data_IF_785405725990
#
_entry.id   IF_785405725990
#
_cell.length_a   1.000
_cell.length_b   1.000
_cell.length_c   1.000
_cell.angle_alpha   90.00
_cell.angle_beta   90.00
_cell.angle_gamma   90.00
#
_symmetry.space_group_name_H-M   'P 1'
#
loop_
_entity.id
_entity.type
_entity.pdbx_description
1 polymer ?
#
# COMPACT_ATOMS: atom_id res chain seq x y z
N UNK A 1 -0.57 9.73 15.77
CA UNK A 1 -0.60 9.25 14.12
C UNK A 1 -0.51 8.07 13.71
N UNK A 2 -1.24 7.32 13.18
CA UNK A 2 -1.09 6.15 12.57
C UNK A 2 -0.87 6.28 11.02
N UNK A 3 -0.45 5.06 10.52
CA UNK A 3 0.13 4.90 9.26
C UNK A 3 -0.52 3.31 9.09
N UNK A 4 -1.44 3.68 7.95
CA UNK A 4 -1.89 1.90 7.84
C UNK A 4 -0.72 1.44 6.77
N UNK A 5 -0.88 0.21 6.94
CA UNK A 5 0.02 -0.69 5.82
C UNK A 5 -0.64 -1.59 5.37
N UNK A 6 -1.54 -1.72 4.20
CA UNK A 6 -2.23 -2.54 3.89
C UNK A 6 -1.73 -3.48 2.58
N UNK A 7 -2.26 -4.42 2.97
CA UNK A 7 -1.61 -5.86 1.92
C UNK A 7 -1.65 -5.33 0.24
N UNK A 8 -0.66 -5.87 0.08
CA UNK A 8 -0.16 -5.13 -1.50
C UNK A 8 -1.24 -6.60 -2.47
N UNK A 9 -2.60 -6.70 -2.66
CA UNK A 9 -3.24 -7.01 -3.15
C UNK A 9 -4.22 -6.39 -4.16
N UNK A 10 -3.91 -5.73 -5.24
CA UNK A 10 -4.92 -5.14 -5.99
C UNK A 10 -5.96 -5.45 -6.29
N UNK A 11 -6.09 -6.88 -6.47
CA UNK A 11 -7.28 -7.42 -7.00
C UNK A 11 -8.28 -7.76 -6.05
N UNK A 12 -8.08 -7.61 -4.84
CA UNK A 12 -8.99 -8.09 -3.62
C UNK A 12 -10.00 -6.88 -3.40
N UNK A 13 -11.50 -7.39 -3.98
CA UNK A 13 -12.34 -6.10 -3.54
C UNK A 13 -12.04 -6.04 -1.98
N UNK A 14 -12.29 -6.88 -1.08
CA UNK A 14 -12.21 -6.56 0.10
C UNK A 14 -11.06 -5.86 0.45
N UNK A 15 -9.69 -5.78 0.03
CA UNK A 15 -8.71 -5.13 0.58
C UNK A 15 -8.91 -3.86 -0.13
N UNK A 16 -9.39 -3.55 -1.20
CA UNK A 16 -9.54 -2.30 -2.00
C UNK A 16 -10.59 -1.38 -1.26
N UNK A 17 -11.88 -2.42 -0.44
CA UNK A 17 -12.80 -1.58 -0.30
C UNK A 17 -12.38 -0.77 1.50
N UNK A 18 -11.50 -1.72 1.98
CA UNK A 18 -10.94 -1.17 3.37
C UNK A 18 -9.77 -0.04 2.90
N UNK A 19 -9.33 -0.18 2.39
CA UNK A 19 -8.18 0.87 2.25
C UNK A 19 -9.17 2.73 1.60
N UNK A 20 -9.87 2.16 0.99
CA UNK A 20 -10.73 3.27 -0.10
C UNK A 20 -11.35 3.92 1.48
N UNK A 21 -12.16 3.18 2.49
CA UNK A 21 -13.06 3.87 3.91
C UNK A 21 -11.65 4.32 4.70
N UNK A 22 -10.82 3.54 4.48
CA UNK A 22 -9.44 4.09 5.40
C UNK A 22 -8.89 5.85 4.93
N UNK A 23 -8.92 5.96 3.71
CA UNK A 23 -8.33 6.91 2.94
C UNK A 23 -9.17 7.81 3.47
N UNK A 24 -10.50 7.58 3.13
CA UNK A 24 -11.53 8.55 3.32
C UNK A 24 -11.81 9.26 4.79
N UNK A 25 -11.00 8.36 6.07
CA UNK A 25 -11.19 8.59 6.95
C UNK A 25 -9.93 9.36 7.51
N UNK A 26 -9.21 9.86 6.67
CA UNK A 26 -7.52 10.66 7.00
C UNK A 26 -6.70 10.09 6.91
N UNK A 27 -6.43 8.50 7.09
CA UNK A 27 -5.36 7.86 7.54
C UNK A 27 -4.21 8.34 6.44
N UNK A 28 -2.93 8.17 7.03
CA UNK A 28 -1.78 8.02 6.09
C UNK A 28 -1.97 6.58 5.42
N UNK A 29 -1.41 5.98 4.36
CA UNK A 29 -1.61 5.01 3.94
C UNK A 29 -0.21 4.96 2.99
N UNK A 30 0.35 3.48 3.18
CA UNK A 30 1.20 3.22 2.21
C UNK A 30 0.43 2.64 0.97
N UNK A 31 1.02 2.73 -0.12
CA UNK A 31 0.59 2.61 -1.35
C UNK A 31 2.00 1.91 -2.28
N UNK A 32 2.35 0.50 -2.14
CA UNK A 32 3.00 -0.44 -2.55
C UNK A 32 3.30 -0.11 -3.79
N UNK A 33 4.62 0.08 -4.36
CA UNK A 33 4.95 0.28 -5.88
C UNK A 33 5.43 -0.77 -6.66
N UNK A 34 5.09 -0.51 -7.83
CA UNK A 34 4.84 -1.45 -9.02
C UNK A 34 6.39 -2.21 -8.49
N UNK A 35 6.74 -3.73 -8.96
CA UNK A 35 7.63 -4.67 -8.95
C UNK A 35 7.27 -5.02 -7.67
N UNK A 36 6.64 -5.14 -7.00
CA UNK A 36 6.95 -5.88 -5.44
C UNK A 36 5.33 -6.59 -5.47
N UNK A 37 5.87 -7.66 -5.95
CA UNK A 37 4.93 -9.02 -6.14
C UNK A 37 4.64 -9.91 -5.00
N UNK A 38 4.72 -9.98 -4.01
CA UNK A 38 4.20 -10.46 -2.42
C UNK A 38 3.76 -9.74 -1.98
N UNK A 39 2.53 -9.82 -1.76
CA UNK A 39 0.89 -9.78 -0.74
C UNK A 39 1.09 -8.95 0.12
N UNK A 40 2.15 -9.37 1.52
CA UNK A 40 2.00 -8.52 2.49
C UNK A 40 3.76 -8.70 3.11
N UNK A 41 4.08 -8.29 4.31
CA UNK A 41 5.12 -7.78 4.82
C UNK A 41 5.80 -9.09 4.89
N UNK A 42 5.24 -10.26 5.69
CA UNK A 42 5.72 -11.65 6.20
C UNK A 42 6.15 -11.92 4.54
N UNK A 43 5.52 -12.47 3.60
CA UNK A 43 5.62 -12.80 2.14
C UNK A 43 7.35 -12.15 1.90
N UNK A 44 7.48 -10.63 1.76
CA UNK A 44 8.68 -9.97 1.41
C UNK A 44 9.74 -10.35 2.33
N UNK A 45 9.37 -10.03 3.67
CA UNK A 45 10.53 -10.74 4.00
C UNK A 45 11.41 -12.11 4.40
N UNK A 46 10.03 -12.87 3.86
CA UNK A 46 10.65 -14.57 3.43
C UNK A 46 11.32 -14.41 2.43
N UNK A 47 11.13 -13.44 1.31
CA UNK A 47 11.68 -13.26 -0.43
C UNK A 47 12.71 -12.97 0.29
N UNK A 48 13.28 -12.75 1.34
CA UNK A 48 14.87 -11.89 1.54
C UNK A 48 15.15 -10.51 1.55
N UNK A 49 14.08 -9.77 1.73
CA UNK A 49 13.91 -8.25 1.25
C UNK A 49 13.89 -7.97 2.83
N UNK A 50 15.29 -6.88 3.07
CA UNK A 50 15.47 -6.30 4.35
C UNK A 50 14.89 -5.57 5.44
N UNK A 51 14.83 -5.32 6.41
CA UNK A 51 14.26 -4.23 7.06
C UNK A 51 14.50 -3.11 6.59
N UNK A 52 15.56 -2.84 6.12
CA UNK A 52 16.18 -1.38 5.40
C UNK A 52 15.49 -0.99 4.66
N UNK A 53 15.52 -2.09 3.63
CA UNK A 53 14.82 -2.10 2.17
C UNK A 53 13.12 -1.78 2.78
N UNK A 54 12.83 -2.57 3.15
CA UNK A 54 11.52 -2.69 3.54
C UNK A 54 11.17 -1.15 3.89
N UNK A 55 11.53 -0.73 4.90
CA UNK A 55 11.01 0.95 5.59
C UNK A 55 11.63 1.42 4.75
N UNK A 56 12.36 2.18 3.53
CA UNK A 56 12.48 2.34 3.21
C UNK A 56 11.16 2.70 1.94
N UNK A 57 11.41 1.53 1.27
CA UNK A 57 9.91 1.41 0.45
C UNK A 57 8.38 2.14 1.27
N UNK A 58 8.11 1.85 2.51
CA UNK A 58 7.28 2.27 3.44
C UNK A 58 7.37 4.01 3.20
N UNK A 59 8.79 4.48 3.60
CA UNK A 59 8.72 5.59 3.70
C UNK A 59 8.46 6.24 2.36
N UNK A 60 8.86 5.62 0.98
CA UNK A 60 9.17 6.32 0.09
C UNK A 60 7.70 6.57 -0.71
N UNK A 61 6.31 5.48 -0.07
CA UNK A 61 5.18 5.62 -0.44
C UNK A 61 4.24 6.07 0.30
N UNK A 62 4.38 6.42 1.54
CA UNK A 62 2.93 6.80 1.87
C UNK A 62 2.75 8.01 2.09
N UNK A 63 1.19 8.51 1.91
CA UNK A 63 0.70 8.95 1.36
C UNK A 63 -0.50 9.55 2.09
N UNK A 64 -1.04 10.98 2.49
CA UNK A 64 -2.08 10.62 3.10
C UNK A 64 -2.99 11.96 1.84
N UNK A 65 -4.29 12.08 2.74
CA UNK A 65 -5.13 13.40 2.24
C UNK A 65 -5.36 13.07 0.50
N UNK A 66 -5.83 13.99 0.22
CA UNK A 66 -5.93 14.20 -1.13
C UNK A 66 -5.07 13.30 -2.10
N UNK A 67 -3.73 14.03 -1.84
CA UNK A 67 -2.88 12.90 -2.86
C UNK A 67 -2.71 11.50 -2.32
N UNK A 68 -3.31 11.24 -1.25
CA UNK A 68 -3.67 9.52 -0.91
C UNK A 68 -4.75 9.27 -1.81
N UNK A 69 -5.57 9.76 -1.79
CA UNK A 69 -6.85 9.57 -2.56
C UNK A 69 -6.75 9.18 -4.29
N UNK A 70 -5.82 10.33 -4.54
CA UNK A 70 -5.75 10.58 -6.12
C UNK A 70 -4.40 9.11 -6.50
N UNK A 71 -3.54 9.10 -5.63
CA UNK A 71 -2.87 8.05 -6.02
C UNK A 71 -3.70 6.58 -5.31
N UNK A 72 -4.33 6.12 -4.96
CA UNK A 72 -4.76 4.88 -4.64
C UNK A 72 -5.92 4.90 -5.95
N UNK A 73 -6.65 5.49 -6.63
CA UNK A 73 -7.18 6.08 -7.83
C UNK A 73 -6.75 5.03 -8.62
N UNK A 74 -5.39 5.46 -9.05
CA UNK A 74 -4.24 5.38 -10.40
C UNK A 74 -4.12 3.54 -9.54
N UNK A 75 -3.63 3.72 -8.46
CA UNK A 75 -3.15 2.54 -7.64
C UNK A 75 -3.97 1.31 -7.94
N UNK A 76 -4.93 1.10 -8.12
CA UNK A 76 -6.77 0.16 -8.00
C UNK A 76 -6.39 -0.46 -9.28
N UNK A 77 -6.23 0.46 -10.11
CA UNK A 77 -6.13 0.02 -11.61
C UNK A 77 -5.01 -1.01 -11.92
N UNK A 78 -5.76 -1.76 -12.47
CA UNK A 78 -5.18 -2.95 -12.75
C UNK A 78 -5.11 -3.33 -14.59
N UNK A 79 -3.44 -3.11 -15.25
CA UNK A 79 -3.61 -3.60 -16.56
C UNK A 79 -3.73 -4.82 -17.17
N UNK A 80 -4.40 -5.23 -17.46
CA UNK A 80 -4.40 -6.82 -17.56
C UNK A 80 -4.15 -6.56 -19.27
#
# INVERSE_FOLDING_TARGET
EYTIIPDNDRRNPQVLKSMSNLLEMGYNMVLWPDGIKHKDINDMIMSGMTKEELRTIINNNTYQGNMALLKFTNWRKINV
#
